data_IF_385797260851
#
_entry.id   IF_385797260851
#
_cell.length_a   1.000
_cell.length_b   1.000
_cell.length_c   1.000
_cell.angle_alpha   90.00
_cell.angle_beta   90.00
_cell.angle_gamma   90.00
#
_symmetry.space_group_name_H-M   'P 1'
#
loop_
_entity.id
_entity.type
_entity.pdbx_description
1 polymer ?
#
# COMPACT_ATOMS: atom_id res chain seq x y z
N UNK A 1 33.56 -36.04 10.55
CA UNK A 1 32.31 -35.04 10.25
C UNK A 1 32.57 -33.95 10.50
N UNK A 2 32.89 -33.22 9.18
CA UNK A 2 33.18 -31.95 8.88
C UNK A 2 31.91 -31.01 9.48
N UNK A 3 32.46 -31.05 10.98
CA UNK A 3 31.77 -29.54 11.32
C UNK A 3 32.78 -28.36 10.55
N UNK A 4 31.29 -27.87 9.91
CA UNK A 4 31.45 -26.49 9.46
C UNK A 4 30.48 -25.37 10.41
N UNK A 5 31.32 -25.07 11.18
CA UNK A 5 31.22 -23.59 11.99
C UNK A 5 30.56 -22.48 10.90
N UNK A 6 29.57 -21.93 10.03
CA UNK A 6 29.23 -21.20 9.43
C UNK A 6 29.88 -19.66 10.45
N UNK A 7 30.84 -19.57 10.16
CA UNK A 7 31.33 -18.18 10.63
C UNK A 7 30.34 -16.79 10.14
N UNK A 8 29.12 -16.65 10.83
CA UNK A 8 28.57 -15.31 10.80
C UNK A 8 29.00 -14.15 10.37
N UNK A 9 29.01 -13.81 9.06
CA UNK A 9 29.41 -12.21 8.67
C UNK A 9 29.22 -11.38 9.33
N UNK A 10 28.79 -11.01 10.43
CA UNK A 10 27.90 -10.35 11.18
C UNK A 10 28.94 -10.06 12.16
N UNK A 11 29.77 -10.81 12.55
CA UNK A 11 31.11 -11.09 13.80
C UNK A 11 32.05 -10.39 13.78
N UNK A 12 32.00 -9.04 13.50
CA UNK A 12 32.80 -7.71 14.15
C UNK A 12 33.47 -6.72 12.81
N UNK A 13 33.26 -6.86 11.97
CA UNK A 13 34.05 -5.41 11.55
C UNK A 13 32.91 -5.90 9.94
N UNK A 14 31.40 -4.70 9.66
CA UNK A 14 31.12 -3.98 9.14
C UNK A 14 31.88 -2.78 9.22
N UNK A 15 32.34 -1.96 8.06
CA UNK A 15 32.90 -0.41 8.45
C UNK A 15 32.05 0.45 8.72
N UNK A 16 30.75 -0.02 7.95
CA UNK A 16 29.74 0.57 7.52
C UNK A 16 28.90 1.90 8.68
N UNK A 17 29.29 3.28 8.54
CA UNK A 17 29.05 4.11 9.33
C UNK A 17 27.46 5.17 8.51
N UNK A 18 27.37 5.95 9.26
CA UNK A 18 26.33 6.59 9.28
C UNK A 18 26.42 8.94 9.42
N UNK A 19 26.03 9.34 8.42
CA UNK A 19 26.54 10.66 8.79
C UNK A 19 24.97 11.46 8.72
N UNK A 20 24.12 11.92 9.71
CA UNK A 20 23.04 12.79 10.06
C UNK A 20 23.06 14.69 9.71
N UNK A 21 22.83 14.66 9.11
CA UNK A 21 22.80 16.36 8.51
C UNK A 21 21.14 17.04 8.63
N UNK A 22 20.98 18.57 9.14
CA UNK A 22 20.04 18.99 9.15
C UNK A 22 20.20 20.19 8.32
N UNK A 23 19.51 20.25 6.90
CA UNK A 23 19.25 21.64 6.53
C UNK A 23 17.46 22.29 6.44
N UNK A 24 17.59 23.25 6.94
CA UNK A 24 16.35 24.32 7.23
C UNK A 24 15.65 24.92 5.84
N UNK A 25 14.33 24.90 5.38
CA UNK A 25 14.01 25.86 4.41
C UNK A 25 14.05 27.06 5.13
N UNK A 26 14.85 28.48 4.46
CA UNK A 26 14.66 29.80 5.10
C UNK A 26 13.46 30.16 4.86
N UNK A 27 12.99 29.77 4.13
CA UNK A 27 11.27 30.70 3.48
C UNK A 27 10.04 30.00 4.44
N UNK A 28 10.61 28.51 4.50
CA UNK A 28 8.96 27.86 5.21
C UNK A 28 9.89 27.19 6.62
N UNK A 29 10.55 27.38 7.22
CA UNK A 29 11.04 27.28 8.33
C UNK A 29 10.76 25.61 8.97
N UNK A 30 10.54 24.63 8.03
CA UNK A 30 10.68 23.05 8.26
C UNK A 30 12.03 22.44 7.99
N UNK A 31 12.40 21.63 8.37
CA UNK A 31 14.00 21.11 8.24
C UNK A 31 13.71 19.37 7.23
N UNK A 32 14.36 19.69 6.28
CA UNK A 32 15.14 17.81 5.17
C UNK A 32 16.18 17.87 6.37
N UNK A 33 16.04 16.30 6.87
CA UNK A 33 17.00 15.44 7.33
C UNK A 33 17.63 14.22 6.33
N UNK A 34 19.11 14.81 6.11
CA UNK A 34 19.79 14.06 5.20
C UNK A 34 20.67 12.68 6.20
N UNK A 35 19.94 11.87 6.32
CA UNK A 35 20.43 10.30 6.45
C UNK A 35 21.63 9.80 5.40
N UNK A 36 23.08 9.59 5.37
CA UNK A 36 23.39 9.28 4.48
C UNK A 36 24.46 7.94 5.21
N UNK A 37 24.28 6.25 4.77
CA UNK A 37 25.17 5.62 4.91
C UNK A 37 26.54 5.44 4.53
N UNK A 38 27.19 4.68 4.58
CA UNK A 38 28.11 5.04 3.74
C UNK A 38 29.31 3.61 4.10
N UNK A 39 30.36 3.38 3.28
CA UNK A 39 30.66 1.77 3.03
C UNK A 39 29.89 0.70 3.54
N UNK A 40 28.95 0.72 2.75
CA UNK A 40 27.99 -0.33 3.13
C UNK A 40 28.06 -1.32 1.70
N UNK A 41 28.13 -2.97 2.13
CA UNK A 41 28.11 -4.08 1.63
C UNK A 41 27.02 -4.55 1.00
N UNK A 42 27.48 -4.95 -0.53
CA UNK A 42 26.82 -5.20 -1.62
C UNK A 42 25.63 -7.13 -1.22
N UNK A 43 24.47 -6.21 -1.22
CA UNK A 43 23.25 -7.73 -0.99
C UNK A 43 23.37 -7.48 0.71
N UNK A 44 23.96 -7.31 1.44
CA UNK A 44 23.73 -7.16 3.33
C UNK A 44 22.12 -6.50 3.49
N UNK A 45 21.68 -6.28 4.22
CA UNK A 45 20.34 -5.71 4.52
C UNK A 45 20.67 -4.71 5.80
N UNK A 46 20.23 -3.91 5.45
CA UNK A 46 20.73 -2.24 6.78
C UNK A 46 19.03 -1.57 7.26
N UNK A 47 19.40 -1.14 8.14
CA UNK A 47 17.86 -0.71 8.64
C UNK A 47 18.46 0.60 9.71
N UNK A 48 17.71 1.77 9.30
CA UNK A 48 17.73 3.33 10.07
C UNK A 48 16.46 3.02 11.04
N UNK A 49 16.88 3.23 12.33
CA UNK A 49 15.77 2.98 13.19
C UNK A 49 15.64 4.37 13.33
N UNK A 50 14.60 5.61 13.55
CA UNK A 50 14.60 7.00 13.80
C UNK A 50 13.32 7.27 15.01
N UNK A 51 13.77 8.41 15.79
CA UNK A 51 12.98 8.86 16.29
C UNK A 51 12.83 10.40 16.78
N UNK A 52 12.08 11.24 16.47
CA UNK A 52 12.31 12.76 16.85
C UNK A 52 11.66 12.91 17.96
N UNK A 53 12.54 13.41 19.23
CA UNK A 53 11.63 14.23 19.89
C UNK A 53 11.50 15.86 20.59
N UNK A 54 10.36 16.32 21.00
CA UNK A 54 10.48 17.59 21.28
C UNK A 54 11.24 17.37 23.00
N UNK A 55 12.27 18.21 22.87
CA UNK A 55 12.75 18.53 24.60
C UNK A 55 12.74 19.54 25.27
N UNK A 56 11.24 20.54 24.98
CA UNK A 56 10.82 21.46 25.25
C UNK A 56 10.17 21.19 26.71
N UNK A 57 8.91 20.23 26.01
CA UNK A 57 8.08 19.77 27.73
C UNK A 57 9.46 18.28 28.42
N UNK A 58 8.99 18.81 29.76
CA UNK A 58 9.55 17.90 30.79
C UNK A 58 8.52 16.75 31.19
N UNK A 59 8.68 15.82 30.72
CA UNK A 59 9.76 15.04 29.99
C UNK A 59 9.45 14.70 28.97
N UNK A 60 10.51 14.75 27.78
CA UNK A 60 10.49 14.67 26.87
C UNK A 60 9.57 14.07 25.63
N UNK A 61 8.69 14.79 24.67
CA UNK A 61 7.85 13.64 24.00
C UNK A 61 8.02 13.27 23.06
N UNK A 62 7.62 12.04 22.22
CA UNK A 62 7.94 11.44 21.30
C UNK A 62 7.03 12.63 20.08
N UNK A 63 7.43 12.99 19.02
CA UNK A 63 6.86 13.67 17.96
C UNK A 63 6.77 12.55 16.75
N UNK A 64 7.42 11.90 16.73
CA UNK A 64 7.38 10.87 15.35
C UNK A 64 8.80 9.87 15.23
N UNK A 65 8.28 8.56 14.89
CA UNK A 65 9.50 7.70 15.00
C UNK A 65 8.62 6.86 13.65
N UNK A 66 9.59 5.78 12.97
CA UNK A 66 9.68 5.31 12.12
C UNK A 66 10.93 4.62 11.80
N UNK A 67 11.17 3.42 10.80
CA UNK A 67 12.04 2.79 10.04
C UNK A 67 12.44 3.12 8.70
N UNK A 68 13.14 2.48 7.92
CA UNK A 68 13.91 2.76 6.67
C UNK A 68 14.81 1.39 6.70
N UNK A 69 14.26 0.57 6.05
CA UNK A 69 14.95 -1.33 5.76
C UNK A 69 15.46 -1.21 4.68
N UNK A 70 16.28 -1.58 3.99
CA UNK A 70 16.75 -1.92 2.65
C UNK A 70 18.29 -3.30 2.44
N UNK A 71 18.03 -3.29 0.94
CA UNK A 71 19.28 -4.32 1.06
C UNK A 71 19.82 -3.32 0.23
N UNK A 72 21.73 -3.23 0.29
CA UNK A 72 22.54 -2.69 -0.11
C UNK A 72 22.90 -3.08 -1.92
N UNK A 73 23.01 -2.25 -3.10
CA UNK A 73 23.03 -2.29 -3.97
C UNK A 73 24.74 -2.85 -4.18
N UNK A 74 25.56 -2.21 -5.10
CA UNK A 74 26.98 -2.19 -5.38
C UNK A 74 27.58 -0.62 -5.52
N UNK A 75 27.09 0.33 -5.26
CA UNK A 75 27.63 2.07 -4.63
C UNK A 75 28.37 1.86 -3.58
N UNK A 76 27.35 0.99 -2.23
CA UNK A 76 28.23 1.48 -1.04
C UNK A 76 28.05 2.61 0.05
N UNK A 77 26.86 3.12 -0.79
CA UNK A 77 25.96 4.84 -0.18
C UNK A 77 24.82 4.63 -0.46
N UNK A 78 23.98 4.76 0.84
CA UNK A 78 22.59 4.92 0.34
C UNK A 78 22.46 6.58 0.93
N UNK A 79 21.28 7.19 0.56
CA UNK A 79 20.95 8.78 0.92
C UNK A 79 19.74 8.70 0.93
N UNK A 80 19.22 8.58 2.54
CA UNK A 80 17.39 8.45 2.67
C UNK A 80 17.13 10.57 3.27
N UNK A 81 16.54 10.83 2.57
CA UNK A 81 15.74 12.50 3.43
C UNK A 81 14.55 12.48 3.71
N UNK A 82 14.84 12.47 4.73
CA UNK A 82 13.64 12.96 6.00
C UNK A 82 12.94 14.17 5.65
N UNK A 83 11.83 14.35 5.33
CA UNK A 83 10.85 16.07 5.54
C UNK A 83 10.37 15.92 6.40
N UNK A 84 10.46 16.92 7.37
CA UNK A 84 9.72 17.20 8.54
C UNK A 84 8.70 18.17 8.44
N UNK A 85 8.29 18.52 7.32
CA UNK A 85 6.91 19.72 7.01
C UNK A 85 6.05 19.73 8.23
N UNK A 86 5.32 18.19 8.49
CA UNK A 86 4.20 18.23 9.56
C UNK A 86 4.97 17.81 10.37
N UNK A 87 6.01 18.67 11.42
CA UNK A 87 6.17 18.50 12.85
C UNK A 87 5.55 19.26 13.56
N UNK A 88 4.91 19.06 14.87
CA UNK A 88 4.18 20.54 15.97
C UNK A 88 5.36 21.59 16.44
N UNK A 89 5.08 22.77 16.28
CA UNK A 89 5.30 23.88 16.82
C UNK A 89 6.31 23.44 17.87
N UNK A 90 7.59 23.64 17.74
CA UNK A 90 8.81 23.37 18.91
C UNK A 90 9.78 24.14 18.52
N UNK A 91 10.75 24.75 19.08
CA UNK A 91 12.01 25.28 19.25
C UNK A 91 13.37 24.11 19.66
N UNK A 92 13.19 23.19 19.63
CA UNK A 92 13.99 22.02 20.21
C UNK A 92 13.61 20.50 19.49
N UNK A 93 13.09 20.48 18.31
CA UNK A 93 12.80 19.14 17.74
C UNK A 93 14.11 18.31 17.48
N UNK A 94 14.57 17.62 18.26
CA UNK A 94 15.71 16.80 18.22
C UNK A 94 15.61 15.09 17.32
N UNK A 95 16.05 14.87 16.48
CA UNK A 95 16.28 13.31 16.00
C UNK A 95 17.32 12.61 16.55
N UNK A 96 16.97 10.97 16.94
CA UNK A 96 18.25 10.31 16.95
C UNK A 96 17.50 9.32 16.29
N UNK A 97 19.35 8.67 15.28
CA UNK A 97 18.70 7.46 14.44
C UNK A 97 19.98 6.18 14.92
N UNK A 98 19.63 4.90 15.07
CA UNK A 98 19.93 3.98 15.31
C UNK A 98 20.03 2.85 13.92
N UNK A 99 21.50 2.78 13.39
CA UNK A 99 21.66 2.34 12.24
C UNK A 99 22.58 0.99 12.63
N UNK A 100 21.60 -0.13 12.46
CA UNK A 100 22.08 -1.85 12.02
C UNK A 100 22.13 -2.68 11.00
N UNK A 101 22.76 -3.53 11.10
CA UNK A 101 22.84 -4.39 9.79
C UNK A 101 22.19 -5.94 10.60
N UNK A 102 21.20 -6.15 9.72
CA UNK A 102 19.91 -7.30 10.33
C UNK A 102 19.65 -7.05 12.05
N UNK A 103 20.28 -7.64 12.49
CA UNK A 103 19.83 -7.74 14.17
C UNK A 103 21.01 -7.19 14.83
N UNK A 104 21.93 -6.26 14.50
CA UNK A 104 23.44 -5.43 15.29
C UNK A 104 23.41 -4.21 14.85
N UNK A 105 23.18 -3.73 16.00
CA UNK A 105 23.77 -1.95 16.07
C UNK A 105 24.63 -2.02 16.03
N UNK A 106 25.66 -0.97 14.90
CA UNK A 106 26.26 -0.64 14.47
C UNK A 106 26.77 0.95 14.78
N UNK A 107 26.36 1.71 14.64
CA UNK A 107 25.80 3.15 15.32
C UNK A 107 24.45 3.81 15.73
N UNK A 108 24.96 5.12 17.26
CA UNK A 108 23.64 5.59 16.90
C UNK A 108 24.06 7.07 17.12
N UNK A 109 23.07 7.81 16.11
CA UNK A 109 23.85 9.15 15.81
C UNK A 109 22.88 10.04 16.62
N UNK A 110 22.90 11.05 17.50
CA UNK A 110 22.00 11.48 18.44
C UNK A 110 21.95 13.03 18.65
N UNK A 111 21.24 13.66 19.17
CA UNK A 111 21.06 15.34 19.75
C UNK A 111 21.26 16.17 18.40
N UNK A 112 20.91 15.20 17.03
CA UNK A 112 20.55 16.63 16.26
C UNK A 112 19.37 17.11 16.08
N UNK A 113 19.38 18.55 16.17
CA UNK A 113 18.16 19.42 16.78
C UNK A 113 18.13 20.79 15.51
N UNK A 114 16.67 20.94 15.04
CA UNK A 114 16.44 22.25 14.78
C UNK A 114 14.95 22.52 15.37
N UNK A 115 14.62 23.77 15.08
CA UNK A 115 13.33 24.35 15.60
C UNK A 115 12.36 24.38 14.36
N UNK A 116 11.53 23.62 14.43
CA UNK A 116 10.01 23.39 13.72
C UNK A 116 9.13 24.54 13.59
N UNK A 117 8.64 25.73 13.01
CA UNK A 117 8.01 26.78 13.46
C UNK A 117 7.66 27.25 11.63
N UNK A 118 6.74 26.18 11.27
CA UNK A 118 6.72 26.94 9.52
C UNK A 118 5.37 28.33 10.02
N UNK A 119 5.44 29.29 9.27
CA UNK A 119 4.48 30.32 9.13
C UNK A 119 4.25 30.55 7.91
N UNK A 120 5.37 29.45 6.48
CA UNK A 120 4.87 29.96 5.58
C UNK A 120 3.40 29.70 5.28
N UNK A 121 2.56 30.48 4.00
CA UNK A 121 1.48 30.06 3.47
C UNK A 121 1.54 30.30 1.94
N UNK A 122 1.75 30.01 0.95
CA UNK A 122 1.79 29.86 -0.13
C UNK A 122 0.74 30.29 -1.21
N UNK A 123 0.00 29.59 -0.84
CA UNK A 123 -1.23 29.52 -1.76
C UNK A 123 -1.77 31.06 -1.43
N UNK A 124 -1.99 31.60 0.00
CA UNK A 124 -2.58 32.92 1.05
C UNK A 124 -3.66 32.41 1.42
N UNK A 125 -4.62 31.17 1.75
CA UNK A 125 -5.60 31.36 1.92
C UNK A 125 -5.94 31.10 3.29
N UNK A 126 -4.89 30.84 4.50
CA UNK A 126 -4.93 31.25 5.76
C UNK A 126 -4.67 30.15 6.81
N UNK A 127 -4.43 29.00 5.92
CA UNK A 127 -3.70 27.87 6.42
C UNK A 127 -2.33 27.42 6.35
N UNK A 128 -1.61 27.50 7.56
CA UNK A 128 -0.07 27.47 6.34
C UNK A 128 0.14 26.34 6.13
N UNK A 129 1.44 26.11 5.35
CA UNK A 129 1.66 25.23 4.41
C UNK A 129 1.53 24.06 5.00
N UNK A 130 2.22 23.95 6.03
CA UNK A 130 2.34 22.47 7.14
C UNK A 130 1.29 21.89 7.81
N UNK A 131 0.06 22.88 7.78
CA UNK A 131 -1.25 22.26 7.92
C UNK A 131 -2.40 22.23 7.03
N UNK A 132 -1.79 22.51 5.51
CA UNK A 132 -2.42 22.68 4.31
C UNK A 132 -2.30 21.54 3.54
N UNK A 133 -3.70 20.39 3.23
CA UNK A 133 -3.84 19.40 2.23
C UNK A 133 -3.96 20.05 0.79
N UNK A 134 -4.41 21.11 0.51
CA UNK A 134 -5.06 21.72 0.19
C UNK A 134 -4.01 23.06 -1.02
N UNK A 135 -2.89 22.29 -1.35
CA UNK A 135 -1.69 23.91 -1.66
C UNK A 135 -1.96 24.76 -2.82
N UNK A 136 -2.98 24.88 -3.11
CA UNK A 136 -3.60 25.56 -4.25
C UNK A 136 -4.75 26.33 -4.03
N UNK A 137 -5.53 26.45 -2.53
CA UNK A 137 -6.77 26.79 -2.33
C UNK A 137 -6.96 28.48 -2.46
N UNK A 138 -7.62 28.84 -3.43
CA UNK A 138 -7.18 30.73 -3.60
C UNK A 138 -7.47 31.01 -2.19
N UNK A 139 -6.08 32.20 -2.05
CA UNK A 139 -6.42 33.35 -1.20
C UNK A 139 -7.71 33.95 -0.81
N UNK A 140 -8.29 33.96 -0.03
CA UNK A 140 -9.48 34.34 0.51
C UNK A 140 -10.73 34.05 0.21
N UNK A 141 -10.64 32.51 0.25
CA UNK A 141 -11.49 31.15 0.10
C UNK A 141 -12.03 31.26 1.70
N UNK A 142 -13.27 30.87 2.03
CA UNK A 142 -13.56 29.76 3.45
C UNK A 142 -13.53 28.47 3.14
N UNK A 143 -12.19 28.37 4.27
CA UNK A 143 -11.05 26.74 4.64
C UNK A 143 -11.46 26.30 5.16
N UNK A 144 -11.27 24.97 5.46
CA UNK A 144 -11.34 24.15 7.12
C UNK A 144 -9.47 24.26 7.43
N UNK A 145 -9.79 23.82 8.46
CA UNK A 145 -8.17 23.69 9.18
C UNK A 145 -7.51 23.17 8.17
N UNK A 146 -7.49 22.51 7.74
CA UNK A 146 -6.73 21.63 5.93
C UNK A 146 -6.58 22.70 5.30
N UNK A 147 -6.86 23.60 4.70
CA UNK A 147 -6.38 24.46 3.64
C UNK A 147 -8.01 23.97 2.67
N UNK A 148 -8.09 23.01 2.61
CA UNK A 148 -9.38 22.79 1.86
C UNK A 148 -10.62 23.69 1.73
N UNK A 149 -11.72 23.85 0.78
CA UNK A 149 -12.11 24.89 -0.04
C UNK A 149 -13.53 24.49 1.26
N UNK A 150 -14.16 25.11 1.84
CA UNK A 150 -15.41 24.88 2.40
C UNK A 150 -16.12 26.25 2.24
N UNK A 151 -17.03 26.27 1.01
CA UNK A 151 -17.47 27.69 0.27
C UNK A 151 -18.65 27.92 1.43
N UNK A 152 -19.44 27.49 2.01
CA UNK A 152 -20.70 27.30 2.52
C UNK A 152 -20.20 27.49 4.41
N UNK A 153 -19.67 26.73 4.49
CA UNK A 153 -18.99 27.01 6.47
C UNK A 153 -19.91 26.30 6.95
N UNK A 154 -20.03 24.88 6.40
CA UNK A 154 -20.95 23.82 6.61
C UNK A 154 -20.05 22.56 7.40
N UNK A 155 -18.63 22.69 7.37
CA UNK A 155 -17.34 21.80 7.65
C UNK A 155 -17.24 20.45 6.92
N UNK A 156 -17.96 20.47 5.36
CA UNK A 156 -17.39 19.68 4.48
C UNK A 156 -16.35 20.33 3.07
N UNK A 157 -15.88 19.84 2.58
CA UNK A 157 -14.97 20.55 1.24
C UNK A 157 -15.83 20.12 0.29
N UNK A 158 -15.81 21.28 -0.26
CA UNK A 158 -16.69 21.40 -1.31
C UNK A 158 -16.31 20.66 -2.72
N UNK A 159 -15.17 20.27 -2.71
CA UNK A 159 -15.09 19.25 -4.10
C UNK A 159 -15.84 17.58 -3.07
N UNK A 160 -15.09 17.48 -2.14
CA UNK A 160 -16.34 16.39 -1.71
C UNK A 160 -17.84 15.97 -1.45
N UNK A 161 -18.36 17.31 -1.65
CA UNK A 161 -19.62 18.21 -1.89
C UNK A 161 -20.37 17.42 -3.49
N UNK A 162 -19.59 18.18 -4.03
CA UNK A 162 -19.44 17.85 -5.18
C UNK A 162 -19.41 16.14 -5.57
N UNK A 163 -18.73 15.48 -5.08
CA UNK A 163 -18.39 14.48 -5.08
C UNK A 163 -19.39 13.24 -4.22
N UNK A 164 -20.45 13.47 -3.22
CA UNK A 164 -21.47 13.75 -2.62
C UNK A 164 -22.85 13.99 -3.07
N UNK A 165 -22.68 14.18 -4.37
CA UNK A 165 -24.14 15.21 -4.56
C UNK A 165 -25.03 16.31 -3.69
N UNK A 166 -23.95 16.54 -2.70
CA UNK A 166 -24.34 18.33 -2.03
C UNK A 166 -24.33 19.40 -2.88
N UNK A 167 -24.56 20.54 -2.57
CA UNK A 167 -24.83 21.67 -3.20
C UNK A 167 -23.69 22.20 -2.00
N UNK A 168 -22.11 22.38 -2.26
CA UNK A 168 -21.53 23.76 -1.85
C UNK A 168 -21.58 25.00 -1.76
N UNK A 169 -22.80 25.51 -1.79
CA UNK A 169 -22.89 27.19 -1.62
C UNK A 169 -24.23 26.82 -0.44
N UNK A 170 -24.62 25.60 0.03
CA UNK A 170 -25.69 26.00 1.08
C UNK A 170 -25.70 25.04 1.85
N UNK A 171 -25.30 25.51 3.27
CA UNK A 171 -24.96 25.57 4.53
C UNK A 171 -26.09 23.90 5.02
N UNK A 172 -27.26 23.96 4.29
CA UNK A 172 -28.05 22.76 4.78
C UNK A 172 -28.33 21.47 4.25
N UNK A 173 -27.29 21.21 2.78
CA UNK A 173 -27.27 20.25 1.97
C UNK A 173 -25.82 19.72 2.16
N UNK A 174 -25.62 18.95 3.49
CA UNK A 174 -24.67 17.77 3.84
C UNK A 174 -24.81 16.90 3.00
N UNK A 175 -23.23 16.14 2.90
CA UNK A 175 -23.52 15.00 2.62
C UNK A 175 -23.59 13.53 3.24
N UNK A 176 -24.63 13.24 3.10
CA UNK A 176 -25.00 11.72 3.33
C UNK A 176 -24.29 10.81 3.99
N UNK A 177 -24.15 10.11 5.05
CA UNK A 177 -23.20 9.00 5.46
C UNK A 177 -23.63 7.75 6.01
N UNK A 178 -24.80 7.37 6.00
CA UNK A 178 -25.55 6.25 6.61
C UNK A 178 -25.06 5.40 7.86
N UNK A 179 -23.50 4.69 7.56
CA UNK A 179 -23.13 3.66 8.47
C UNK A 179 -22.28 4.78 8.86
N UNK A 180 -21.42 6.25 8.80
CA UNK A 180 -20.36 6.74 9.78
C UNK A 180 -19.17 6.13 9.63
N UNK A 181 -18.77 5.24 8.80
CA UNK A 181 -17.30 5.06 8.01
C UNK A 181 -16.54 6.60 7.76
N UNK A 182 -17.47 7.50 7.32
CA UNK A 182 -16.58 8.65 6.61
C UNK A 182 -16.46 8.51 5.53
N UNK A 183 -17.25 7.27 4.54
CA UNK A 183 -17.73 7.37 2.57
C UNK A 183 -18.78 8.49 2.57
N UNK A 184 -19.22 8.92 1.95
CA UNK A 184 -20.62 9.59 1.94
C UNK A 184 -21.21 8.26 1.22
N UNK A 185 -22.56 8.41 1.15
CA UNK A 185 -23.41 7.37 0.46
C UNK A 185 -23.57 6.89 -1.10
N UNK A 186 -23.35 8.66 -1.36
CA UNK A 186 -23.00 8.18 -3.31
C UNK A 186 -21.48 7.40 -3.57
N UNK A 187 -20.14 8.07 -2.34
CA UNK A 187 -18.99 7.59 -3.20
C UNK A 187 -18.89 5.70 -2.22
N UNK A 188 -19.71 5.82 -1.72
CA UNK A 188 -19.77 3.99 -0.46
C UNK A 188 -20.46 2.83 -1.61
N UNK A 189 -19.52 2.18 -1.49
CA UNK A 189 -19.88 0.71 -2.01
C UNK A 189 -20.68 -0.31 -0.97
N UNK A 190 -20.77 -0.04 0.74
CA UNK A 190 -21.44 -0.46 1.39
C UNK A 190 -22.21 0.08 2.18
N UNK A 191 -23.33 1.01 1.57
CA UNK A 191 -23.93 2.32 2.26
C UNK A 191 -24.61 1.94 4.04
N UNK A 192 -24.85 0.78 4.25
CA UNK A 192 -25.32 0.16 5.75
C UNK A 192 -24.41 -0.28 6.78
N UNK A 193 -22.90 -0.57 6.08
CA UNK A 193 -21.69 -1.10 6.37
C UNK A 193 -22.28 -2.37 7.38
N UNK A 194 -23.01 -3.18 6.54
CA UNK A 194 -23.63 -4.82 7.19
C UNK A 194 -22.64 -5.91 6.59
N UNK A 195 -21.32 -5.67 5.88
CA UNK A 195 -20.06 -6.17 4.82
C UNK A 195 -20.39 -6.89 3.62
N UNK A 196 -21.77 -6.51 2.92
CA UNK A 196 -22.42 -6.67 1.76
C UNK A 196 -22.74 -5.61 0.81
N UNK A 197 -21.35 -5.55 -0.28
CA UNK A 197 -21.56 -4.31 -1.40
C UNK A 197 -22.91 -4.26 -1.80
N UNK A 198 -23.53 -2.74 -1.82
CA UNK A 198 -24.58 -2.55 -2.29
C UNK A 198 -25.27 -3.22 -3.55
N UNK A 199 -24.36 -3.20 -4.22
CA UNK A 199 -24.43 -4.06 -5.92
C UNK A 199 -25.10 -5.76 -6.01
N UNK A 200 -24.41 -6.73 -4.50
CA UNK A 200 -24.80 -7.61 -4.35
C UNK A 200 -25.87 -7.63 -3.71
N UNK A 201 -26.47 -6.53 -2.73
CA UNK A 201 -27.88 -6.65 -2.25
C UNK A 201 -28.62 -6.70 -3.37
N UNK A 202 -28.71 -5.67 -4.17
CA UNK A 202 -29.50 -5.43 -5.46
C UNK A 202 -29.90 -6.43 -6.05
N UNK A 203 -28.54 -7.50 -6.25
CA UNK A 203 -28.97 -8.52 -6.61
C UNK A 203 -29.53 -9.98 -6.15
N UNK A 204 -29.01 -9.73 -5.36
CA UNK A 204 -29.80 -10.56 -4.25
C UNK A 204 -31.36 -10.50 -3.61
N UNK A 205 -31.75 -9.04 -4.18
CA UNK A 205 -32.99 -8.43 -3.83
C UNK A 205 -33.19 -7.81 -1.94
N UNK A 206 -32.06 -7.90 -1.47
CA UNK A 206 -32.31 -7.18 -0.39
C UNK A 206 -32.08 -5.81 -0.09
N UNK A 207 -32.07 -5.23 0.62
CA UNK A 207 -32.26 -3.54 0.90
C UNK A 207 -30.87 -2.66 0.77
N UNK A 208 -29.93 -2.40 0.32
CA UNK A 208 -29.31 -1.60 0.23
C UNK A 208 -28.35 -0.48 1.53
N UNK A 209 -29.95 -0.10 2.33
CA UNK A 209 -30.02 0.74 3.44
C UNK A 209 -30.38 0.69 4.38
N UNK A 210 -30.23 -0.52 5.04
CA UNK A 210 -31.01 -1.55 5.78
C UNK A 210 -30.33 -2.80 6.16
N UNK A 211 -28.75 -2.58 7.12
CA UNK A 211 -27.75 -3.46 7.40
C UNK A 211 -28.39 -4.79 8.46
N UNK A 212 -30.03 -4.80 7.79
CA UNK A 212 -30.71 -6.06 8.80
C UNK A 212 -31.58 -6.99 7.98
N UNK A 213 -30.85 -6.25 6.83
CA UNK A 213 -31.73 -6.96 5.38
C UNK A 213 -30.81 -7.54 4.23
N UNK A 214 -29.94 -8.25 4.45
CA UNK A 214 -28.89 -8.92 3.95
C UNK A 214 -28.59 -9.48 2.90
N UNK A 215 -28.25 -10.49 2.32
CA UNK A 215 -28.10 -12.20 1.76
C UNK A 215 -28.04 -13.07 2.49
N UNK A 216 -28.47 -14.29 2.43
CA UNK A 216 -28.64 -15.18 3.22
C UNK A 216 -27.45 -16.23 3.48
N UNK A 217 -26.88 -16.04 2.04
CA UNK A 217 -25.44 -16.46 2.21
C UNK A 217 -24.38 -15.61 1.29
N UNK A 218 -23.00 -15.28 2.16
CA UNK A 218 -22.35 -14.50 1.44
C UNK A 218 -20.99 -15.26 0.90
N UNK A 219 -20.70 -15.28 -0.83
CA UNK A 219 -19.76 -15.42 -1.42
C UNK A 219 -18.25 -15.04 -0.53
N UNK A 220 -16.95 -16.16 -0.69
CA UNK A 220 -16.07 -15.57 -0.01
C UNK A 220 -15.60 -14.31 -0.90
N UNK A 221 -14.83 -13.90 -0.20
CA UNK A 221 -14.57 -12.42 -0.80
C UNK A 221 -12.79 -12.59 -1.11
N UNK A 222 -11.99 -12.12 -2.27
CA UNK A 222 -11.32 -12.32 -2.77
C UNK A 222 -10.17 -11.55 -3.07
N UNK A 223 -9.04 -11.36 -2.70
CA UNK A 223 -8.07 -9.78 -3.39
C UNK A 223 -6.57 -10.30 -3.74
N UNK A 224 -5.84 -9.84 -4.64
CA UNK A 224 -4.64 -10.40 -5.56
C UNK A 224 -3.68 -9.56 -4.85
N UNK A 225 -2.43 -10.57 -5.11
CA UNK A 225 -1.14 -10.10 -4.64
C UNK A 225 -0.13 -10.87 -5.48
N UNK A 226 1.27 -9.81 -5.55
CA UNK A 226 2.16 -10.35 -6.55
C UNK A 226 3.12 -9.52 -5.62
N UNK A 227 4.19 -10.92 -5.54
CA UNK A 227 5.67 -11.35 -4.54
C UNK A 227 6.98 -11.30 -5.60
N UNK A 228 8.01 -10.95 -5.82
CA UNK A 228 8.88 -11.64 -6.27
C UNK A 228 9.69 -13.20 -6.01
N UNK A 229 9.80 -13.95 -7.10
CA UNK A 229 9.77 -15.36 -6.81
C UNK A 229 10.38 -15.50 -5.69
N UNK A 230 11.70 -14.79 -5.52
CA UNK A 230 13.07 -14.74 -4.13
C UNK A 230 12.47 -14.44 -2.74
N UNK A 231 11.16 -13.34 -2.99
CA UNK A 231 10.51 -13.56 -1.53
C UNK A 231 9.90 -14.18 -1.14
N UNK A 232 9.31 -15.36 -2.07
CA UNK A 232 8.11 -16.19 -1.86
C UNK A 232 7.05 -15.94 -2.02
N UNK A 233 6.13 -16.64 -1.45
CA UNK A 233 4.59 -16.58 -0.80
C UNK A 233 4.20 -15.83 -0.10
N UNK A 234 4.07 -14.80 -0.07
CA UNK A 234 3.63 -14.07 1.61
C UNK A 234 3.15 -14.69 2.62
N UNK A 235 3.33 -15.06 3.58
CA UNK A 235 2.35 -15.33 4.67
C UNK A 235 1.74 -15.22 5.35
N UNK A 236 1.75 -13.65 5.68
CA UNK A 236 0.68 -12.19 6.22
C UNK A 236 -0.06 -11.30 4.88
N UNK A 237 -1.12 -11.55 4.58
CA UNK A 237 -1.56 -9.87 3.72
C UNK A 237 -1.89 -8.87 4.31
N UNK A 238 -1.16 -8.33 5.03
CA UNK A 238 -1.23 -6.87 5.51
C UNK A 238 -0.98 -6.13 5.25
N UNK A 239 -0.62 -5.59 3.48
CA UNK A 239 0.10 -4.61 2.42
C UNK A 239 -1.58 -4.47 1.42
N UNK A 240 -1.54 -3.40 1.01
CA UNK A 240 -2.13 -3.32 0.13
C UNK A 240 -2.66 -4.26 -1.30
N UNK A 241 -3.35 -4.58 -1.68
CA UNK A 241 -3.35 -6.12 -2.59
C UNK A 241 -3.92 -4.84 -3.73
N UNK A 242 -3.00 -5.51 -4.99
CA UNK A 242 -3.17 -5.12 -6.43
C UNK A 242 -4.65 -4.95 -6.91
N UNK A 243 -5.45 -6.02 -6.22
CA UNK A 243 -6.72 -6.07 -6.58
C UNK A 243 -7.37 -6.24 -4.95
N UNK A 244 -7.69 -5.27 -4.37
CA UNK A 244 -8.57 -5.25 -3.23
C UNK A 244 -9.47 -6.05 -2.61
N UNK A 245 -10.67 -6.13 -4.01
CA UNK A 245 -11.81 -6.63 -3.72
C UNK A 245 -12.59 -7.64 -5.39
N UNK A 246 -12.10 -8.53 -5.30
CA UNK A 246 -12.55 -9.39 -6.30
C UNK A 246 -13.99 -10.24 -5.82
N UNK A 247 -15.19 -9.08 -6.16
CA UNK A 247 -16.41 -9.77 -4.83
C UNK A 247 -17.21 -10.49 -5.84
N UNK A 248 -18.77 -11.02 -5.91
CA UNK A 248 -19.49 -11.16 -6.45
C UNK A 248 -20.02 -10.68 -7.68
N UNK A 249 -19.83 -9.16 -7.58
CA UNK A 249 -20.41 -8.55 -8.78
C UNK A 249 -19.41 -8.70 -9.88
N UNK A 250 -17.92 -8.61 -9.62
CA UNK A 250 -16.52 -8.78 -10.49
C UNK A 250 -16.71 -10.38 -11.39
N UNK A 251 -17.52 -10.88 -11.39
CA UNK A 251 -17.82 -12.34 -11.70
C UNK A 251 -18.85 -13.14 -12.04
N UNK A 252 -20.85 -12.44 -12.27
CA UNK A 252 -21.65 -12.65 -12.17
C UNK A 252 -22.72 -11.89 -12.98
N UNK A 253 -22.88 -11.62 -14.13
CA UNK A 253 -23.65 -11.79 -15.09
C UNK A 253 -22.75 -12.24 -15.98
N UNK A 254 -23.07 -13.26 -16.78
CA UNK A 254 -22.81 -13.75 -18.61
C UNK A 254 -22.93 -12.81 -19.29
N UNK A 255 -22.85 -11.83 -19.20
CA UNK A 255 -22.58 -10.34 -19.83
C UNK A 255 -21.04 -9.98 -19.66
N UNK A 256 -20.49 -10.45 -21.02
CA UNK A 256 -18.81 -10.50 -20.92
C UNK A 256 -18.15 -9.22 -20.23
N UNK A 257 -16.60 -9.90 -19.63
CA UNK A 257 -16.12 -9.07 -19.40
C UNK A 257 -16.19 -8.07 -18.55
N UNK A 258 -16.22 -8.12 -16.64
CA UNK A 258 -15.00 -7.51 -16.22
C UNK A 258 -13.50 -6.98 -17.42
N UNK A 259 -13.84 -5.86 -17.48
CA UNK A 259 -12.96 -4.72 -18.21
C UNK A 259 -11.65 -5.53 -17.41
N UNK A 260 -10.88 -5.96 -18.67
CA UNK A 260 -9.50 -6.63 -17.61
C UNK A 260 -8.97 -6.21 -16.89
N UNK A 261 -8.99 -6.14 -15.49
CA UNK A 261 -8.01 -5.64 -14.72
C UNK A 261 -6.43 -6.17 -15.19
N UNK A 262 -6.04 -4.52 -15.71
CA UNK A 262 -5.04 -4.41 -16.19
C UNK A 262 -3.92 -3.73 -15.24
N UNK A 263 -3.21 -5.17 -14.95
CA UNK A 263 -1.87 -4.76 -13.80
C UNK A 263 -0.16 -4.28 -14.67
N UNK A 264 0.25 -3.75 -14.55
CA UNK A 264 1.86 -3.71 -15.48
C UNK A 264 2.37 -4.07 -14.26
N UNK A 265 3.39 -4.91 -14.79
CA UNK A 265 4.36 -5.27 -13.64
C UNK A 265 6.17 -5.19 -14.60
N UNK A 266 7.13 -5.19 -14.17
CA UNK A 266 8.42 -5.67 -14.73
C UNK A 266 8.52 -6.66 -15.39
N UNK A 267 10.01 -6.59 -15.97
CA UNK A 267 10.37 -8.07 -16.18
C UNK A 267 10.85 -8.75 -14.86
N UNK A 268 10.29 -10.07 -15.10
CA UNK A 268 10.67 -10.80 -13.99
C UNK A 268 9.66 -12.06 -13.51
N UNK A 269 10.29 -13.02 -12.57
CA UNK A 269 9.66 -14.48 -11.94
C UNK A 269 8.58 -13.67 -10.46
N UNK A 270 7.34 -14.16 -10.48
CA UNK A 270 6.26 -13.69 -9.70
C UNK A 270 5.43 -14.49 -9.29
N UNK A 271 5.30 -14.36 -7.95
CA UNK A 271 4.21 -15.24 -7.05
C UNK A 271 2.76 -14.68 -7.95
N UNK A 272 1.58 -14.73 -8.50
CA UNK A 272 0.46 -13.80 -8.29
C UNK A 272 -0.36 -14.84 -6.90
N UNK A 273 -0.57 -14.10 -6.07
CA UNK A 273 -1.75 -14.79 -4.61
C UNK A 273 -2.73 -14.53 -4.74
N UNK A 274 -3.44 -14.84 -4.76
CA UNK A 274 -4.98 -14.82 -4.41
C UNK A 274 -5.27 -15.51 -2.91
N UNK A 275 -5.77 -14.71 -2.05
CA UNK A 275 -5.92 -15.08 -0.60
C UNK A 275 -7.95 -14.25 -0.45
N UNK A 276 -8.79 -15.23 0.01
CA UNK A 276 -9.70 -15.19 -0.06
C UNK A 276 -10.05 -15.82 1.40
N UNK A 277 -10.86 -14.91 1.53
CA UNK A 277 -12.12 -14.77 3.45
C UNK A 277 -12.93 -15.37 2.99
N UNK A 278 -13.91 -16.34 3.61
CA UNK A 278 -15.08 -16.62 3.87
C UNK A 278 -15.73 -16.14 5.01
N UNK A 279 -16.69 -14.98 5.51
CA UNK A 279 -16.80 -14.54 6.64
C UNK A 279 -18.28 -14.85 7.49
N UNK A 280 -18.75 -15.86 6.46
CA UNK A 280 -19.92 -17.18 6.97
C UNK A 280 -19.42 -18.43 8.08
N UNK A 281 -18.38 -19.06 7.55
CA UNK A 281 -17.64 -20.21 8.10
C UNK A 281 -17.50 -21.74 7.27
N UNK A 282 -18.19 -21.21 5.85
CA UNK A 282 -18.09 -22.03 4.69
C UNK A 282 -17.08 -22.76 4.28
N UNK A 283 -17.05 -23.46 3.66
CA UNK A 283 -16.11 -24.30 2.94
C UNK A 283 -15.80 -23.55 1.79
N UNK A 284 -14.32 -22.69 1.63
CA UNK A 284 -14.03 -21.90 0.28
C UNK A 284 -13.46 -23.25 -0.68
N UNK A 285 -13.34 -23.07 -2.00
CA UNK A 285 -12.54 -23.23 -2.87
C UNK A 285 -12.47 -22.40 -3.92
N UNK A 286 -11.07 -22.61 -3.96
CA UNK A 286 -9.97 -21.37 -4.55
C UNK A 286 -9.12 -22.09 -5.82
N UNK A 287 -9.12 -21.48 -6.87
CA UNK A 287 -8.52 -21.90 -8.33
C UNK A 287 -7.78 -20.69 -8.83
N UNK A 288 -6.48 -20.82 -9.16
CA UNK A 288 -5.40 -19.97 -9.69
C UNK A 288 -4.65 -20.76 -11.05
N UNK A 289 -4.86 -20.23 -11.92
CA UNK A 289 -4.19 -20.64 -13.18
C UNK A 289 -4.39 -22.75 -13.32
N UNK A 290 -5.28 -22.84 -12.72
CA UNK A 290 -5.87 -24.76 -12.80
C UNK A 290 -5.08 -24.92 -11.24
N UNK A 291 -4.36 -24.46 -10.32
CA UNK A 291 -4.21 -24.82 -8.58
C UNK A 291 -4.92 -24.81 -8.02
N UNK A 292 -5.84 -25.72 -7.80
CA UNK A 292 -6.87 -25.92 -6.80
C UNK A 292 -6.78 -25.99 -5.28
N UNK A 293 -7.19 -25.10 -4.21
CA UNK A 293 -7.06 -25.55 -2.70
C UNK A 293 -8.42 -25.10 -2.31
N UNK A 294 -8.85 -26.41 -1.28
CA UNK A 294 -9.99 -26.39 -0.53
C UNK A 294 -10.32 -27.57 -0.83
N UNK A 295 -12.23 -27.99 -0.13
CA UNK A 295 -12.55 -27.32 0.37
C UNK A 295 -11.91 -26.75 1.88
N UNK A 296 -11.78 -25.29 2.16
CA UNK A 296 -11.07 -25.13 3.33
C UNK A 296 -12.38 -24.12 3.93
N UNK A 297 -12.64 -24.16 5.22
CA UNK A 297 -13.02 -22.97 6.31
C UNK A 297 -12.26 -21.68 5.99
N UNK A 298 -12.71 -20.75 6.31
CA UNK A 298 -12.20 -19.60 6.72
C UNK A 298 -11.62 -18.45 5.74
N UNK A 299 -10.28 -19.20 5.29
CA UNK A 299 -9.48 -18.45 4.47
C UNK A 299 -8.67 -19.34 3.76
N UNK A 300 -8.34 -19.30 2.59
CA UNK A 300 -7.75 -19.67 1.70
C UNK A 300 -6.67 -19.15 1.03
N UNK A 301 -5.34 -19.18 0.66
CA UNK A 301 -4.74 -18.87 -0.27
C UNK A 301 -4.14 -19.83 -1.29
N UNK A 302 -3.89 -19.65 -2.65
CA UNK A 302 -3.20 -20.22 -3.40
C UNK A 302 -2.80 -19.45 -4.62
N UNK A 303 -1.48 -19.48 -4.85
CA UNK A 303 -0.43 -18.56 -5.86
C UNK A 303 0.14 -19.52 -6.81
N UNK A 304 0.19 -19.06 -8.19
CA UNK A 304 0.71 -19.59 -9.35
C UNK A 304 1.88 -18.60 -9.81
N UNK A 305 2.81 -19.01 -9.84
CA UNK A 305 4.41 -18.49 -10.88
C UNK A 305 4.02 -18.01 -11.87
N UNK A 306 4.44 -16.83 -12.25
CA UNK A 306 4.62 -16.40 -13.85
C UNK A 306 5.73 -15.48 -14.08
N UNK A 307 6.01 -15.66 -15.33
CA UNK A 307 7.29 -15.30 -15.77
C UNK A 307 7.30 -14.00 -17.01
N UNK A 308 7.46 -12.91 -16.91
CA UNK A 308 7.57 -11.35 -17.72
C UNK A 308 8.69 -11.39 -18.54
N UNK A 309 9.05 -11.93 -19.71
CA UNK A 309 10.53 -11.32 -20.23
C UNK A 309 10.36 -10.13 -21.22
N UNK A 310 12.05 -9.49 -20.93
CA UNK A 310 11.85 -8.53 -21.54
C UNK A 310 11.67 -8.39 -23.57
N UNK A 311 10.91 -9.34 -24.04
CA UNK A 311 10.59 -9.75 -25.47
C UNK A 311 9.15 -9.70 -25.54
N UNK A 312 8.56 -9.97 -24.81
CA UNK A 312 7.10 -9.68 -25.25
C UNK A 312 6.33 -9.20 -25.11
N UNK A 313 5.85 -8.61 -26.84
CA UNK A 313 4.55 -7.72 -26.75
C UNK A 313 3.00 -8.50 -26.28
N UNK A 314 3.24 -9.81 -25.62
CA UNK A 314 1.83 -10.22 -24.91
C UNK A 314 1.91 -10.02 -23.76
N UNK A 315 0.11 -9.92 -23.27
CA UNK A 315 -0.55 -10.44 -22.41
C UNK A 315 -0.43 -11.55 -21.63
N UNK A 316 -0.59 -11.60 -20.22
CA UNK A 316 -0.67 -12.86 -19.55
C UNK A 316 -1.71 -13.07 -18.66
N UNK A 317 -2.50 -13.69 -19.09
CA UNK A 317 -3.63 -13.87 -18.35
C UNK A 317 -3.56 -14.96 -16.72
N UNK A 318 -4.15 -14.41 -16.14
CA UNK A 318 -4.63 -15.06 -14.41
C UNK A 318 -5.58 -15.34 -14.35
N UNK A 319 -6.37 -16.55 -14.13
CA UNK A 319 -7.53 -16.46 -14.13
C UNK A 319 -7.50 -17.29 -12.78
N UNK A 320 -8.79 -16.62 -11.83
CA UNK A 320 -8.74 -16.73 -10.51
C UNK A 320 -10.30 -17.56 -10.30
N UNK A 321 -10.82 -18.71 -9.65
CA UNK A 321 -11.90 -18.84 -9.61
C UNK A 321 -12.10 -19.00 -8.07
N UNK A 322 -13.20 -18.72 -6.90
CA UNK A 322 -13.70 -19.21 -5.90
C UNK A 322 -14.97 -19.85 -5.94
N UNK A 323 -15.20 -20.53 -4.70
CA UNK A 323 -16.63 -20.99 -4.60
C UNK A 323 -16.69 -21.50 -2.93
N UNK A 324 -17.72 -21.15 -2.37
CA UNK A 324 -18.92 -21.91 -0.97
C UNK A 324 -19.46 -23.50 -0.96
N UNK A 325 -19.45 -23.90 -2.74
CA UNK A 325 -19.83 -25.06 -3.14
C UNK A 325 -21.59 -24.71 -3.23
N UNK A 326 -21.75 -23.57 -3.24
CA UNK A 326 -23.60 -23.30 -3.63
C UNK A 326 -22.96 -22.35 -4.96
N UNK A 327 -22.29 -21.11 -5.00
CA UNK A 327 -21.74 -20.30 -5.71
C UNK A 327 -20.62 -20.24 -6.45
N UNK A 328 -20.39 -19.99 -7.63
CA UNK A 328 -18.91 -20.14 -7.76
C UNK A 328 -18.53 -18.58 -8.56
N UNK A 329 -17.58 -18.02 -8.26
CA UNK A 329 -16.70 -16.80 -9.56
C UNK A 329 -15.85 -17.10 -9.78
N UNK A 330 -15.81 -16.63 -10.99
CA UNK A 330 -14.59 -16.43 -12.15
C UNK A 330 -13.79 -14.71 -12.34
N UNK A 331 -12.76 -14.74 -11.85
CA UNK A 331 -12.24 -13.15 -12.41
C UNK A 331 -10.86 -13.32 -13.72
N UNK A 332 -10.50 -12.66 -14.61
CA UNK A 332 -9.43 -12.62 -15.32
C UNK A 332 -8.94 -11.82 -15.03
N UNK A 333 -7.55 -11.58 -14.99
CA UNK A 333 -6.31 -10.73 -14.58
C UNK A 333 -5.26 -10.53 -15.63
N UNK A 334 -5.32 -9.36 -16.48
CA UNK A 334 -4.49 -9.31 -17.84
C UNK A 334 -2.89 -8.60 -17.28
N UNK A 335 -2.09 -9.35 -16.93
CA UNK A 335 -0.66 -8.77 -16.78
C UNK A 335 0.17 -8.17 -17.75
N UNK A 336 0.27 -7.59 -17.91
CA UNK A 336 1.51 -6.29 -19.03
C UNK A 336 2.70 -6.08 -18.48
N UNK A 337 3.71 -6.37 -19.54
CA UNK A 337 4.86 -6.05 -19.12
C UNK A 337 5.35 -4.01 -19.17
N UNK A 338 5.58 -3.79 -17.68
CA UNK A 338 5.84 -2.35 -18.18
C UNK A 338 6.99 -1.77 -19.12
N UNK A 339 6.80 -1.20 -19.65
CA UNK A 339 7.50 -0.98 -21.14
C UNK A 339 8.55 0.56 -20.53
N UNK A 340 9.84 0.18 -20.17
CA UNK A 340 10.50 0.98 -19.70
C UNK A 340 11.00 2.04 -20.96
N UNK A 341 10.82 3.32 -20.62
CA UNK A 341 10.75 4.07 -22.00
C UNK A 341 12.22 4.74 -22.58
N UNK A 342 13.12 3.70 -22.15
CA UNK A 342 14.38 4.24 -22.40
C UNK A 342 15.30 3.35 -23.02
N UNK A 343 14.75 2.24 -24.06
CA UNK A 343 15.70 1.67 -24.67
C UNK A 343 15.24 1.69 -26.03
N UNK A 344 16.12 2.39 -26.93
CA UNK A 344 15.81 2.70 -28.44
C UNK A 344 16.18 1.10 -28.68
N UNK A 345 15.58 0.45 -29.62
CA UNK A 345 15.96 -0.55 -30.79
C UNK A 345 17.35 -0.93 -31.37
N UNK A 346 18.12 -0.96 -31.03
CA UNK A 346 19.46 -1.46 -32.07
C UNK A 346 18.49 -2.31 -32.62
N UNK A 347 18.73 -1.94 -34.44
CA UNK A 347 18.43 -2.32 -35.87
C UNK A 347 19.28 -3.63 -35.99
N UNK A 348 18.98 -5.11 -35.43
CA UNK A 348 19.56 -5.77 -36.27
C UNK A 348 20.33 -7.09 -35.38
N UNK A 349 19.00 -8.11 -34.43
CA UNK A 349 19.94 -9.08 -34.00
C UNK A 349 18.36 -10.28 -34.01
N UNK A 350 17.92 -11.05 -35.08
CA UNK A 350 16.76 -11.40 -34.80
C UNK A 350 17.41 -12.75 -34.13
N UNK A 351 17.13 -13.18 -33.02
CA UNK A 351 17.08 -14.41 -32.45
C UNK A 351 15.65 -14.88 -31.56
N UNK A 352 15.06 -15.25 -32.95
CA UNK A 352 13.42 -15.62 -32.23
C UNK A 352 13.31 -17.14 -31.64
N UNK A 353 13.35 -16.69 -30.22
CA UNK A 353 13.09 -18.42 -29.15
C UNK A 353 12.98 -17.45 -28.05
N UNK A 354 11.40 -17.30 -27.70
CA UNK A 354 10.46 -17.04 -26.73
C UNK A 354 9.85 -18.04 -26.13
N UNK A 355 10.33 -18.90 -24.75
CA UNK A 355 9.85 -20.04 -24.31
C UNK A 355 8.85 -19.65 -23.13
N UNK A 356 7.44 -18.91 -23.46
CA UNK A 356 7.05 -18.42 -22.10
C UNK A 356 6.49 -19.86 -21.25
N UNK A 357 7.08 -19.61 -19.91
CA UNK A 357 6.52 -20.81 -19.55
C UNK A 357 5.71 -20.66 -18.29
N UNK A 358 4.52 -21.14 -18.29
CA UNK A 358 3.72 -21.41 -16.65
C UNK A 358 4.01 -22.36 -16.33
N UNK A 359 5.21 -22.09 -15.49
CA UNK A 359 5.94 -23.35 -14.12
C UNK A 359 4.75 -23.58 -13.30
N UNK A 360 4.16 -24.35 -13.05
CA UNK A 360 3.25 -24.67 -11.78
C UNK A 360 3.87 -25.63 -10.79
N UNK A 361 3.89 -24.21 -9.85
CA UNK A 361 4.94 -24.47 -8.80
C UNK A 361 3.84 -23.59 -7.35
N UNK A 362 2.70 -25.04 -7.38
CA UNK A 362 1.79 -24.56 -5.92
C UNK A 362 2.76 -24.35 -4.89
N UNK A 363 2.64 -23.47 -3.54
CA UNK A 363 2.67 -24.33 -2.02
C UNK A 363 1.01 -23.29 -2.01
N UNK A 364 0.57 -23.77 -0.72
CA UNK A 364 -0.08 -23.63 -0.12
C UNK A 364 -0.21 -23.53 1.31
N UNK A 365 -0.74 -22.23 2.28
CA UNK A 365 -0.41 -21.88 3.62
C UNK A 365 -2.07 -22.35 3.89
N UNK A 366 -1.99 -22.94 5.41
CA UNK A 366 -3.76 -23.03 5.84
C UNK A 366 -2.99 -21.95 7.25
N UNK A 367 -3.78 -21.44 8.09
CA UNK A 367 -4.25 -21.18 9.41
C UNK A 367 -5.42 -21.45 9.96
N UNK A 368 -5.61 -22.65 10.98
CA UNK A 368 -6.65 -22.46 11.46
C UNK A 368 -6.50 -21.65 12.82
N UNK A 369 -7.72 -20.77 12.65
CA UNK A 369 -7.91 -20.41 13.87
C UNK A 369 -8.48 -21.33 15.15
N UNK A 370 -7.99 -21.20 15.68
CA UNK A 370 -8.10 -22.06 16.85
C UNK A 370 -8.81 -21.19 18.11
N UNK A 371 -10.03 -21.53 18.28
CA UNK A 371 -10.45 -20.38 19.45
C UNK A 371 -10.51 -21.70 20.94
#
# INVERSE_FOLDING_TARGET
>A
GNDFEVIDDTANQDDASITVSVDMHADEQYANVTIIGIDLDAGQEYKFDWTVHDFIPLPPVVLMENDHIWVEGNDGVETYILNFHDLPDTSNACITVVFSAGGTELETVSNVCWASASIADEDGDGVYDKNDLCENTPSGSVVQADGCSDSDGDGFDSNYEIDCNSDPNDIASIPSDLDNDGICDAQDEDIDGDGYLNLDETLAGTDPLDGLNFPANRLPTCALYYSLEVDGIPTTFEGDAVIPALSGVSAQVGIGSITPSVITIPAGSYYMTAHCIDLDGDDITLTVNDITIGPIAGEVSAGALIVIGESVNETIDVTISWTDGSDTLIATVTVNLESDSTTSPLPGFGIALGITSILLAGLATRRKNSN
#
